data_IF_607864983948
#
_entry.id   IF_607864983948
#
_cell.length_a   1.000
_cell.length_b   1.000
_cell.length_c   1.000
_cell.angle_alpha   90.00
_cell.angle_beta   90.00
_cell.angle_gamma   90.00
#
_symmetry.space_group_name_H-M   'P 1'
#
loop_
_entity.id
_entity.type
_entity.pdbx_description
1 polymer ?
#
# COMPACT_ATOMS: atom_id res chain seq x y z
N UNK A 1 5.30 -0.45 16.54
CA UNK A 1 4.20 -0.78 15.86
C UNK A 1 3.80 -1.98 15.42
N UNK A 2 2.70 -2.43 16.51
CA UNK A 2 2.85 -3.76 16.16
C UNK A 2 2.21 -4.00 14.87
N UNK A 3 2.71 -4.88 13.99
CA UNK A 3 2.18 -5.40 13.26
C UNK A 3 0.90 -6.11 13.47
N UNK A 4 -0.28 -5.83 13.07
CA UNK A 4 -1.52 -6.42 12.73
C UNK A 4 -1.79 -7.43 11.82
N UNK A 5 -1.81 -8.44 12.11
CA UNK A 5 -2.00 -10.23 11.57
C UNK A 5 -3.31 -9.93 10.77
N UNK A 6 -3.42 -9.96 9.26
CA UNK A 6 -5.42 -9.82 8.99
C UNK A 6 -6.01 -11.34 9.49
N UNK A 7 -6.31 -11.62 10.44
CA UNK A 7 -7.12 -12.48 11.33
C UNK A 7 -8.60 -12.33 10.69
N UNK A 8 -8.92 -10.95 10.76
CA UNK A 8 -10.46 -11.01 10.42
C UNK A 8 -11.59 -11.88 9.31
N UNK A 9 -10.25 -11.85 8.48
CA UNK A 9 -10.95 -13.11 7.01
C UNK A 9 -11.11 -14.55 7.72
N UNK A 10 -9.86 -15.01 8.17
CA UNK A 10 -10.01 -16.11 8.97
C UNK A 10 -11.19 -16.74 9.75
N UNK A 11 -11.47 -15.43 10.83
CA UNK A 11 -12.58 -15.59 11.75
C UNK A 11 -13.79 -15.72 11.37
N UNK A 12 -14.34 -14.70 10.33
CA UNK A 12 -15.55 -14.57 9.60
C UNK A 12 -15.57 -16.05 8.72
N UNK A 13 -14.75 -16.93 8.49
CA UNK A 13 -14.87 -17.75 7.61
C UNK A 13 -15.34 -19.10 8.53
N UNK A 14 -14.23 -18.87 9.69
CA UNK A 14 -14.88 -19.87 11.19
C UNK A 14 -16.15 -19.39 11.41
N UNK A 15 -16.40 -18.52 11.08
CA UNK A 15 -18.01 -17.78 12.03
C UNK A 15 -19.12 -18.29 11.04
N UNK A 16 -18.97 -17.99 9.64
CA UNK A 16 -20.06 -18.72 8.96
C UNK A 16 -20.02 -20.24 8.47
N UNK A 17 -18.66 -20.60 8.53
CA UNK A 17 -18.78 -22.20 8.83
C UNK A 17 -19.67 -22.86 10.20
N UNK A 18 -19.26 -22.09 11.05
CA UNK A 18 -20.29 -22.77 11.97
C UNK A 18 -21.72 -22.43 12.22
N UNK A 19 -22.00 -21.37 11.71
CA UNK A 19 -23.39 -20.52 11.59
C UNK A 19 -24.14 -22.18 10.33
N UNK A 20 -22.92 -22.28 8.87
CA UNK A 20 -23.82 -23.34 8.28
C UNK A 20 -23.95 -25.02 8.61
N UNK A 21 -23.44 -24.95 9.57
CA UNK A 21 -23.23 -26.73 10.57
C UNK A 21 -24.04 -26.40 11.14
N UNK A 22 -24.60 -25.69 11.71
CA UNK A 22 -25.78 -25.58 12.78
C UNK A 22 -27.10 -25.15 12.49
N UNK A 23 -27.37 -24.57 11.11
CA UNK A 23 -27.97 -24.16 10.05
C UNK A 23 -28.68 -25.77 9.20
N UNK A 24 -27.23 -26.31 8.85
CA UNK A 24 -27.69 -27.79 8.08
C UNK A 24 -28.26 -28.71 9.17
N UNK A 25 -28.24 -29.01 10.75
CA UNK A 25 -28.53 -29.50 11.71
C UNK A 25 -29.75 -29.05 12.13
N UNK A 26 -30.55 -28.38 11.98
CA UNK A 26 -32.16 -27.48 11.82
C UNK A 26 -32.38 -28.43 11.09
N UNK A 27 -32.20 -28.21 9.80
CA UNK A 27 -32.57 -28.83 8.09
C UNK A 27 -32.79 -30.19 8.53
N UNK A 28 -31.73 -30.88 9.14
CA UNK A 28 -32.08 -32.45 9.16
C UNK A 28 -32.88 -32.79 9.86
N UNK A 29 -33.39 -32.09 11.36
CA UNK A 29 -34.05 -32.25 12.20
C UNK A 29 -35.64 -32.25 11.56
N UNK A 30 -35.34 -31.28 10.33
CA UNK A 30 -37.11 -30.84 9.96
C UNK A 30 -37.29 -32.10 8.83
N UNK A 31 -36.58 -31.69 7.79
CA UNK A 31 -36.87 -32.40 6.75
C UNK A 31 -36.32 -34.08 6.65
N UNK A 32 -35.32 -34.80 7.43
CA UNK A 32 -35.13 -35.80 7.42
C UNK A 32 -33.77 -35.91 6.61
N UNK A 33 -32.69 -36.70 6.62
CA UNK A 33 -31.72 -37.08 6.63
C UNK A 33 -31.51 -36.66 5.25
N UNK A 34 -32.37 -37.58 4.14
CA UNK A 34 -32.21 -38.02 3.03
C UNK A 34 -32.63 -37.09 2.32
N UNK A 35 -33.46 -35.91 2.67
CA UNK A 35 -33.87 -34.79 1.80
C UNK A 35 -33.27 -33.68 2.32
N UNK A 36 -32.03 -33.75 3.26
CA UNK A 36 -31.50 -32.96 3.62
C UNK A 36 -30.28 -33.13 2.65
N UNK A 37 -29.75 -33.98 2.84
CA UNK A 37 -28.42 -34.76 1.53
C UNK A 37 -29.00 -34.71 0.13
N UNK A 38 -30.05 -34.56 -0.29
CA UNK A 38 -30.31 -34.47 -1.22
C UNK A 38 -30.12 -33.26 -1.88
N UNK A 39 -30.82 -32.11 -0.78
CA UNK A 39 -30.44 -30.66 -1.35
C UNK A 39 -29.26 -30.06 -1.24
N UNK A 40 -28.13 -30.32 0.32
CA UNK A 40 -26.59 -30.14 0.27
C UNK A 40 -25.99 -30.44 -0.79
N UNK A 41 -26.14 -31.36 -1.57
CA UNK A 41 -25.68 -32.40 -2.53
C UNK A 41 -26.06 -31.05 -3.92
N UNK A 42 -27.19 -30.76 -4.20
CA UNK A 42 -27.78 -29.96 -5.32
C UNK A 42 -27.39 -28.23 -5.30
N UNK A 43 -27.16 -27.99 -4.04
CA UNK A 43 -26.45 -26.94 -3.54
C UNK A 43 -24.87 -26.90 -3.95
N UNK A 44 -24.33 -27.71 -3.54
CA UNK A 44 -23.36 -27.53 -3.37
C UNK A 44 -22.51 -27.68 -5.34
N UNK A 45 -23.34 -28.75 -5.81
CA UNK A 45 -22.95 -28.53 -7.56
C UNK A 45 -23.28 -27.47 -7.76
N UNK A 46 -24.70 -26.68 -7.83
CA UNK A 46 -24.36 -25.65 -8.37
C UNK A 46 -23.64 -24.45 -8.05
N UNK A 47 -23.32 -24.41 -6.08
CA UNK A 47 -22.02 -23.58 -6.01
C UNK A 47 -20.46 -24.06 -6.34
N UNK A 48 -20.69 -25.37 -6.83
CA UNK A 48 -19.16 -25.49 -7.81
C UNK A 48 -19.51 -24.88 -9.38
N UNK A 49 -20.76 -25.47 -9.90
CA UNK A 49 -20.13 -24.29 -11.12
C UNK A 49 -20.10 -23.23 -11.30
N UNK A 50 -21.02 -22.26 -10.66
CA UNK A 50 -20.71 -21.22 -10.34
C UNK A 50 -18.81 -21.06 -10.23
N UNK A 51 -18.70 -21.62 -9.45
CA UNK A 51 -16.81 -21.37 -8.97
C UNK A 51 -16.18 -21.37 -9.94
N UNK A 52 -16.66 -22.67 -10.93
CA UNK A 52 -15.56 -23.26 -11.91
C UNK A 52 -15.87 -22.05 -12.91
N UNK A 53 -16.68 -22.18 -13.39
CA UNK A 53 -17.13 -21.00 -14.58
C UNK A 53 -16.67 -19.41 -14.18
N UNK A 54 -16.21 -19.26 -12.90
CA UNK A 54 -15.87 -17.93 -12.76
C UNK A 54 -13.94 -18.00 -12.53
N UNK A 55 -13.52 -19.33 -12.54
CA UNK A 55 -12.18 -19.68 -12.31
C UNK A 55 -11.63 -20.17 -13.55
N UNK A 56 -12.30 -20.30 -14.73
CA UNK A 56 -12.28 -20.38 -15.61
C UNK A 56 -12.45 -19.08 -16.55
N UNK A 57 -13.31 -18.20 -16.32
CA UNK A 57 -12.94 -16.87 -16.26
C UNK A 57 -11.81 -15.90 -16.16
N UNK A 58 -11.63 -16.31 -14.84
CA UNK A 58 -10.09 -15.69 -14.60
C UNK A 58 -9.20 -16.23 -15.10
N UNK A 59 -9.13 -17.52 -15.54
CA UNK A 59 -8.14 -18.13 -15.90
C UNK A 59 -7.29 -17.96 -17.23
N UNK A 60 -8.58 -17.38 -18.52
CA UNK A 60 -8.42 -17.11 -19.47
C UNK A 60 -8.03 -15.22 -19.32
N UNK A 61 -8.79 -14.44 -18.63
CA UNK A 61 -7.96 -13.83 -18.19
C UNK A 61 -6.52 -13.38 -17.98
N UNK A 62 -5.88 -14.32 -17.23
CA UNK A 62 -4.66 -14.65 -16.86
C UNK A 62 -3.86 -14.84 -18.32
N UNK A 63 -4.47 -15.78 -18.83
CA UNK A 63 -3.31 -15.82 -20.00
C UNK A 63 -3.56 -15.04 -21.07
N UNK A 64 -4.38 -14.27 -21.22
CA UNK A 64 -4.39 -13.40 -21.86
C UNK A 64 -3.87 -11.49 -21.02
N UNK A 65 -3.44 -11.70 -20.27
CA UNK A 65 -2.37 -10.71 -19.65
C UNK A 65 -0.75 -11.31 -19.40
N UNK A 66 -1.22 -12.41 -19.07
CA UNK A 66 0.55 -13.22 -19.72
C UNK A 66 1.03 -13.11 -20.93
N UNK A 67 0.21 -13.14 -21.89
CA UNK A 67 0.46 -13.11 -23.30
C UNK A 67 0.85 -11.86 -23.52
N UNK A 68 0.13 -10.77 -23.10
CA UNK A 68 0.54 -9.60 -23.46
C UNK A 68 1.42 -8.77 -22.59
N UNK A 69 2.12 -9.77 -21.94
CA UNK A 69 3.25 -9.29 -20.33
C UNK A 69 4.29 -9.56 -21.15
N UNK A 70 4.84 -11.23 -21.87
CA UNK A 70 6.09 -11.18 -21.92
C UNK A 70 6.62 -10.89 -22.67
N UNK A 71 6.01 -9.51 -23.53
CA UNK A 71 6.39 -8.02 -23.85
C UNK A 71 6.61 -7.34 -23.47
N UNK A 72 6.73 -7.18 -22.05
CA UNK A 72 6.82 -5.62 -21.13
C UNK A 72 8.14 -5.17 -21.59
N UNK A 73 7.94 -4.11 -22.44
CA UNK A 73 9.31 -3.41 -22.87
C UNK A 73 9.14 -2.26 -21.99
N UNK A 74 10.23 -2.37 -20.72
CA UNK A 74 10.11 -1.25 -20.27
C UNK A 74 10.02 0.36 -20.62
N UNK A 75 10.48 0.17 -21.89
CA UNK A 75 9.78 1.84 -22.80
C UNK A 75 8.62 1.94 -22.32
N UNK A 76 7.09 0.87 -22.19
CA UNK A 76 5.83 1.55 -22.03
C UNK A 76 5.57 2.04 -20.68
N UNK A 77 6.48 1.06 -19.73
CA UNK A 77 6.51 1.81 -17.97
C UNK A 77 6.78 3.19 -18.01
N UNK A 78 7.76 4.02 -18.41
CA UNK A 78 8.72 5.26 -18.33
C UNK A 78 8.34 6.15 -19.54
N UNK A 79 7.24 7.49 -19.12
CA UNK A 79 6.49 8.26 -19.80
C UNK A 79 7.22 9.53 -19.55
N UNK A 80 7.98 9.73 -20.67
CA UNK A 80 8.81 11.08 -20.86
C UNK A 80 8.11 12.39 -21.59
N UNK A 81 7.04 12.89 -20.89
CA UNK A 81 6.58 14.56 -21.44
C UNK A 81 7.32 15.25 -20.91
N UNK A 82 8.57 15.37 -20.40
CA UNK A 82 9.46 16.43 -20.27
C UNK A 82 10.35 16.42 -21.80
N UNK A 83 10.98 17.85 -21.56
CA UNK A 83 11.39 18.21 -23.19
C UNK A 83 13.41 17.65 -22.57
N UNK A 84 13.46 16.54 -21.70
CA UNK A 84 15.13 16.43 -21.37
C UNK A 84 14.94 14.90 -22.03
N UNK A 85 16.13 14.58 -22.72
CA UNK A 85 16.68 13.43 -23.12
C UNK A 85 16.89 12.44 -21.89
N UNK A 86 16.52 11.38 -21.59
CA UNK A 86 16.49 10.52 -20.73
C UNK A 86 17.89 9.83 -20.94
N UNK A 87 18.80 9.23 -20.53
CA UNK A 87 19.59 8.20 -20.47
C UNK A 87 19.19 6.74 -19.82
N UNK A 88 19.95 6.15 -21.15
CA UNK A 88 19.18 4.21 -21.01
C UNK A 88 19.09 3.79 -19.69
N UNK A 89 20.20 4.32 -18.42
CA UNK A 89 20.24 3.80 -17.44
C UNK A 89 19.13 4.50 -16.57
N UNK A 90 19.09 5.95 -16.72
CA UNK A 90 17.49 6.85 -16.21
C UNK A 90 16.35 5.80 -16.30
N UNK A 91 16.07 6.11 -17.88
CA UNK A 91 14.80 4.70 -17.81
C UNK A 91 14.80 3.56 -17.13
N UNK A 92 16.02 3.14 -17.37
CA UNK A 92 15.75 1.60 -16.29
C UNK A 92 15.54 1.67 -15.42
N UNK A 93 16.36 2.57 -14.31
CA UNK A 93 15.62 3.32 -12.96
C UNK A 93 14.14 3.00 -12.75
N UNK A 94 14.24 4.07 -13.68
CA UNK A 94 12.76 4.81 -13.45
C UNK A 94 11.75 3.64 -13.67
N UNK A 95 11.84 2.41 -14.54
CA UNK A 95 11.28 1.18 -14.84
C UNK A 95 10.87 0.30 -13.94
N UNK A 96 11.66 0.19 -12.83
CA UNK A 96 11.78 -0.37 -11.59
C UNK A 96 10.66 0.69 -10.94
N UNK A 97 9.55 0.22 -10.41
CA UNK A 97 8.64 -0.23 -9.99
C UNK A 97 8.88 1.38 -8.95
N UNK A 98 8.31 2.32 -8.07
CA UNK A 98 8.09 3.10 -7.21
C UNK A 98 8.82 2.16 -6.04
N UNK A 99 7.93 1.18 -6.05
CA UNK A 99 7.69 -0.06 -4.71
C UNK A 99 8.49 -0.78 -5.08
N UNK A 100 9.07 -0.73 -5.98
CA UNK A 100 10.91 -1.49 -6.10
C UNK A 100 11.80 -1.49 -4.64
N UNK A 101 11.79 -2.20 -3.36
CA UNK A 101 12.39 -1.76 -2.19
C UNK A 101 13.70 -2.27 -2.41
N UNK A 102 14.75 -0.65 -2.84
CA UNK A 102 16.34 -0.92 -2.96
C UNK A 102 17.14 -1.32 -1.90
N UNK A 103 16.25 -0.58 -0.71
CA UNK A 103 16.88 -1.21 0.37
C UNK A 103 16.52 -2.07 1.50
N UNK A 104 17.52 -3.46 1.31
CA UNK A 104 17.69 -4.48 1.65
C UNK A 104 16.62 -4.93 2.84
N UNK A 105 15.85 -6.00 3.63
CA UNK A 105 15.13 -6.20 4.29
C UNK A 105 16.18 -5.98 5.76
N UNK A 106 15.72 -4.49 6.57
CA UNK A 106 16.66 -4.61 7.60
C UNK A 106 16.65 -6.26 8.60
N UNK A 107 17.53 -6.80 8.92
CA UNK A 107 17.88 -7.94 9.78
C UNK A 107 17.43 -7.69 11.30
N UNK A 108 17.32 -6.26 11.87
CA UNK A 108 16.66 -6.08 12.88
C UNK A 108 15.53 -6.69 13.09
N UNK A 109 14.04 -6.32 12.52
CA UNK A 109 12.86 -6.95 12.02
C UNK A 109 12.94 -8.33 12.30
N UNK A 110 13.51 -8.91 11.14
CA UNK A 110 13.67 -10.60 11.30
C UNK A 110 13.96 -10.97 12.34
N UNK A 111 15.20 -10.42 13.65
CA UNK A 111 15.46 -11.20 14.34
C UNK A 111 15.34 -10.67 15.58
N UNK A 112 14.12 -9.51 15.52
CA UNK A 112 12.88 -9.27 16.52
C UNK A 112 12.01 -10.36 16.76
N UNK A 113 11.54 -10.87 15.54
CA UNK A 113 10.49 -11.39 15.33
C UNK A 113 10.73 -12.89 15.40
N UNK A 114 11.68 -12.96 15.06
CA UNK A 114 12.74 -14.53 15.37
C UNK A 114 12.97 -14.90 17.22
N UNK A 115 13.16 -13.70 17.95
CA UNK A 115 13.14 -13.36 18.61
C UNK A 115 12.14 -14.09 19.98
N UNK A 116 10.95 -13.14 19.85
CA UNK A 116 9.77 -13.48 19.92
C UNK A 116 9.39 -14.85 20.13
N UNK A 117 9.23 -15.55 18.69
CA UNK A 117 9.05 -16.83 18.40
C UNK A 117 9.58 -18.06 19.21
N UNK A 118 10.69 -17.39 19.42
CA UNK A 118 12.38 -18.54 20.41
C UNK A 118 11.68 -18.48 22.10
N UNK A 119 11.10 -17.19 22.12
CA UNK A 119 10.45 -17.20 23.66
C UNK A 119 9.53 -17.49 23.58
N UNK A 120 8.39 -17.86 23.35
CA UNK A 120 6.96 -18.36 22.95
C UNK A 120 6.82 -19.75 22.52
N UNK A 121 8.47 -20.11 21.96
CA UNK A 121 7.90 -21.50 21.40
C UNK A 121 8.60 -22.43 22.76
N UNK A 122 7.54 -23.76 23.35
CA UNK A 122 7.93 -24.56 24.40
C UNK A 122 9.26 -25.72 23.84
N UNK A 123 11.18 -25.10 24.07
CA UNK A 123 12.22 -25.64 23.23
C UNK A 123 12.66 -25.26 24.34
N UNK A 124 13.76 -26.50 24.55
CA UNK A 124 14.59 -26.65 25.83
C UNK A 124 15.84 -25.30 25.51
N UNK A 125 16.58 -24.87 26.76
CA UNK A 125 17.33 -23.61 26.83
C UNK A 125 18.74 -24.08 25.85
N UNK A 126 18.95 -25.27 25.47
CA UNK A 126 19.97 -25.54 24.59
C UNK A 126 20.08 -25.29 23.27
N UNK A 127 18.49 -25.97 23.05
CA UNK A 127 18.14 -25.45 21.53
C UNK A 127 17.71 -24.57 21.30
N UNK A 128 17.65 -23.72 21.93
CA UNK A 128 17.73 -22.16 21.79
C UNK A 128 18.20 -21.40 21.30
N UNK A 129 19.56 -21.51 22.42
CA UNK A 129 20.91 -20.85 22.22
C UNK A 129 21.65 -21.55 21.20
N UNK A 130 21.43 -22.85 20.62
CA UNK A 130 21.75 -23.28 19.22
C UNK A 130 21.14 -22.52 17.59
N UNK A 131 19.53 -22.11 17.84
CA UNK A 131 19.08 -21.63 17.05
C UNK A 131 19.65 -19.95 16.68
N UNK A 132 19.85 -19.32 18.33
CA UNK A 132 19.95 -18.03 17.94
C UNK A 132 21.53 -18.07 17.75
N UNK A 133 22.64 -18.92 17.87
CA UNK A 133 24.12 -19.07 17.08
C UNK A 133 23.62 -19.46 15.83
N UNK A 134 22.84 -20.01 15.46
CA UNK A 134 22.86 -20.12 13.74
C UNK A 134 22.16 -18.98 13.29
N UNK A 135 21.18 -18.17 13.65
CA UNK A 135 20.86 -17.12 13.21
C UNK A 135 21.80 -15.83 12.94
N UNK A 136 22.25 -16.10 14.45
CA UNK A 136 23.65 -15.06 14.29
C UNK A 136 24.67 -15.00 13.44
N UNK A 137 24.93 -16.62 13.00
CA UNK A 137 26.27 -16.79 12.38
C UNK A 137 25.97 -16.91 11.05
N UNK A 138 24.36 -16.80 10.46
CA UNK A 138 23.85 -16.51 9.30
C UNK A 138 23.93 -14.71 8.93
N UNK A 139 23.89 -14.37 9.92
CA UNK A 139 23.45 -12.98 9.90
C UNK A 139 24.82 -11.98 9.36
N UNK A 140 26.21 -12.66 10.51
CA UNK A 140 27.65 -12.70 9.75
C UNK A 140 27.49 -13.02 8.44
N UNK A 141 27.33 -13.80 7.96
CA UNK A 141 27.72 -14.02 6.86
C UNK A 141 26.73 -13.67 5.73
N UNK A 142 25.68 -12.28 6.15
CA UNK A 142 24.82 -11.87 5.27
C UNK A 142 25.46 -10.88 4.39
N UNK A 143 25.71 -11.09 3.32
CA UNK A 143 26.39 -10.11 2.18
C UNK A 143 25.22 -9.21 1.84
N UNK A 144 25.24 -8.13 2.03
CA UNK A 144 24.35 -6.53 2.23
C UNK A 144 24.10 -7.15 0.14
N UNK A 145 23.07 -7.24 -0.32
CA UNK A 145 22.88 -7.68 -2.02
C UNK A 145 22.45 -5.95 -2.30
N UNK A 146 23.79 -5.41 -3.43
CA UNK A 146 23.16 -4.31 -4.32
C UNK A 146 22.76 -4.10 -5.30
N UNK A 147 21.45 -4.07 -4.80
CA UNK A 147 20.12 -4.22 -5.46
C UNK A 147 20.48 -3.17 -6.98
N UNK A 148 20.95 -2.15 -6.75
CA UNK A 148 21.82 -1.48 -7.75
C UNK A 148 22.75 -1.31 -8.02
N UNK A 149 23.32 -1.48 -9.64
CA UNK A 149 25.13 -0.92 -9.67
C UNK A 149 25.14 0.08 -9.45
N UNK A 150 26.26 1.18 -9.83
CA UNK A 150 26.95 2.23 -9.16
C UNK A 150 26.58 3.01 -10.42
N UNK A 151 25.97 2.70 -11.95
CA UNK A 151 25.69 3.58 -12.67
C UNK A 151 24.36 4.10 -12.33
N UNK A 152 23.03 3.00 -12.05
CA UNK A 152 21.58 3.41 -11.70
C UNK A 152 21.91 4.00 -10.22
N UNK A 153 22.30 3.70 -9.19
CA UNK A 153 22.91 4.92 -8.72
C UNK A 153 23.14 6.51 -8.88
N UNK A 154 23.87 6.24 -9.60
CA UNK A 154 24.37 7.67 -10.50
C UNK A 154 22.88 8.60 -11.26
N UNK A 155 22.43 7.59 -11.78
CA UNK A 155 21.30 8.00 -12.36
C UNK A 155 20.06 8.33 -11.46
N UNK A 156 20.24 7.76 -10.02
CA UNK A 156 18.62 8.57 -9.31
C UNK A 156 19.55 9.74 -8.75
N UNK A 157 20.67 10.04 -8.48
CA UNK A 157 21.07 10.79 -7.98
C UNK A 157 21.26 11.94 -9.13
N UNK A 158 21.40 12.10 -10.17
CA UNK A 158 21.22 12.76 -11.52
C UNK A 158 19.63 13.53 -11.36
N UNK A 159 18.83 12.45 -10.98
CA UNK A 159 17.40 13.16 -11.62
C UNK A 159 16.82 13.40 -10.22
N UNK A 160 17.03 13.08 -9.08
CA UNK A 160 16.62 13.88 -7.70
C UNK A 160 17.63 15.26 -7.47
N UNK A 161 18.51 15.41 -8.37
CA UNK A 161 18.99 17.12 -8.18
C UNK A 161 18.37 17.59 -9.33
N UNK A 162 17.93 16.93 -10.18
CA UNK A 162 17.33 18.04 -11.15
C UNK A 162 15.69 19.00 -10.91
N UNK A 163 15.88 19.50 -10.08
CA UNK A 163 14.72 20.63 -9.47
C UNK A 163 14.00 20.70 -10.41
N UNK A 164 14.33 20.88 -11.69
CA UNK A 164 13.38 21.21 -13.08
C UNK A 164 12.51 20.15 -13.67
N UNK A 165 12.38 18.89 -13.47
CA UNK A 165 11.46 17.80 -13.45
C UNK A 165 10.94 17.56 -11.87
N UNK A 166 9.22 16.63 -12.91
CA UNK A 166 8.52 16.10 -11.46
C UNK A 166 8.27 14.57 -12.16
N UNK A 167 8.22 13.86 -11.35
CA UNK A 167 8.62 12.24 -11.43
C UNK A 167 7.17 12.04 -10.55
N UNK A 168 6.41 11.23 -11.20
CA UNK A 168 5.23 10.72 -10.30
C UNK A 168 4.66 9.35 -10.83
N UNK A 169 4.44 8.25 -10.20
CA UNK A 169 3.75 7.54 -10.52
C UNK A 169 2.36 7.87 -11.27
N UNK A 170 2.08 6.73 -12.28
CA UNK A 170 0.86 7.49 -13.34
C UNK A 170 -0.47 6.61 -12.52
N UNK A 171 -1.47 7.60 -12.30
CA UNK A 171 -2.76 6.76 -12.04
C UNK A 171 -3.30 5.53 -12.08
N UNK A 172 -2.60 5.00 -13.24
CA UNK A 172 -2.89 3.57 -13.71
C UNK A 172 -1.26 3.04 -14.48
N UNK A 173 -1.47 1.73 -14.52
CA UNK A 173 -0.50 0.69 -14.91
C UNK A 173 0.98 0.22 -14.62
N UNK A 174 1.25 0.71 -13.04
CA UNK A 174 2.25 1.03 -12.61
C UNK A 174 3.83 1.75 -13.45
N UNK A 175 3.41 2.42 -14.16
CA UNK A 175 4.20 3.73 -14.83
C UNK A 175 4.68 4.63 -14.22
N UNK A 176 5.88 5.39 -14.61
CA UNK A 176 6.71 6.24 -14.21
C UNK A 176 6.55 7.74 -15.10
N UNK A 177 6.19 8.46 -15.20
CA UNK A 177 5.82 10.09 -15.81
C UNK A 177 7.03 10.94 -15.25
N UNK A 178 7.40 11.67 -16.29
CA UNK A 178 8.19 12.80 -16.02
C UNK A 178 7.87 13.98 -17.08
N UNK A 179 7.69 15.00 -16.23
CA UNK A 179 7.50 16.34 -16.47
C UNK A 179 8.50 17.36 -16.01
N UNK A 180 8.07 18.25 -16.86
CA UNK A 180 8.91 19.86 -16.53
C UNK A 180 7.59 20.40 -15.53
N UNK A 181 8.60 20.72 -14.44
CA UNK A 181 8.14 21.70 -13.28
C UNK A 181 6.98 22.73 -12.91
N UNK A 182 7.55 23.17 -14.55
CA UNK A 182 7.20 24.87 -14.78
C UNK A 182 5.51 24.59 -15.31
N UNK A 183 5.73 23.28 -16.22
CA UNK A 183 4.19 22.88 -17.01
C UNK A 183 3.28 22.00 -16.25
N UNK A 184 3.92 21.20 -15.01
CA UNK A 184 3.09 20.54 -13.96
C UNK A 184 2.38 21.63 -13.42
N UNK A 185 3.20 22.56 -12.93
CA UNK A 185 2.88 23.50 -11.76
C UNK A 185 1.41 24.79 -12.86
N UNK A 186 1.83 25.02 -13.99
CA UNK A 186 1.08 25.55 -14.60
C UNK A 186 -0.35 25.29 -14.67
N UNK A 187 -0.64 23.92 -15.44
CA UNK A 187 -1.73 23.20 -15.17
C UNK A 187 -2.53 23.43 -14.06
N UNK A 188 -1.89 22.95 -13.06
CA UNK A 188 -2.51 23.23 -11.84
C UNK A 188 -2.80 24.54 -11.15
N UNK A 189 -2.12 25.34 -11.05
CA UNK A 189 -2.94 26.66 -11.48
C UNK A 189 -3.60 27.20 -12.44
N UNK A 190 -3.80 26.69 -13.40
CA UNK A 190 -5.10 26.58 -14.28
C UNK A 190 -6.42 25.79 -13.99
N UNK A 191 -6.01 24.67 -13.55
CA UNK A 191 -7.35 24.02 -13.05
C UNK A 191 -7.53 24.35 -11.73
N UNK A 192 -6.84 25.51 -10.86
CA UNK A 192 -7.07 25.77 -9.37
C UNK A 192 -7.67 27.07 -9.57
N UNK A 193 -7.72 27.90 -10.74
CA UNK A 193 -7.98 29.22 -11.32
C UNK A 193 -9.60 29.30 -11.72
N UNK A 194 -10.51 27.69 -11.90
CA UNK A 194 -11.63 27.63 -12.06
C UNK A 194 -12.42 28.35 -10.59
N UNK A 195 -12.94 29.76 -10.34
CA UNK A 195 -13.57 30.28 -9.45
C UNK A 195 -14.78 29.13 -9.30
N UNK A 196 -15.75 28.39 -10.30
CA UNK A 196 -17.01 27.96 -9.85
C UNK A 196 -16.33 26.84 -9.47
N UNK A 197 -15.52 26.12 -9.22
CA UNK A 197 -14.93 24.90 -8.50
C UNK A 197 -14.24 25.59 -7.28
N UNK A 198 -13.09 26.10 -7.30
CA UNK A 198 -12.24 26.11 -6.54
C UNK A 198 -12.26 27.68 -5.93
N UNK A 199 -12.89 28.45 -4.75
CA UNK A 199 -12.45 29.50 -3.76
C UNK A 199 -11.35 29.74 -3.22
N UNK A 200 -10.10 30.82 -3.78
CA UNK A 200 -9.35 31.06 -3.31
C UNK A 200 -9.49 31.20 -1.38
N UNK A 201 -8.65 31.08 -0.65
CA UNK A 201 -8.59 31.31 0.59
C UNK A 201 -7.06 31.22 1.13
N UNK A 202 -6.92 33.22 1.83
CA UNK A 202 -5.64 33.40 2.30
C UNK A 202 -5.72 33.29 3.74
N UNK A 203 -6.58 32.83 4.39
CA UNK A 203 -6.20 32.22 5.91
C UNK A 203 -5.48 30.99 6.34
N UNK A 204 -4.81 30.74 6.98
CA UNK A 204 -3.90 29.45 7.26
C UNK A 204 -5.30 29.15 8.80
N UNK A 205 -6.61 28.60 7.99
CA UNK A 205 -7.67 28.27 8.79
C UNK A 205 -7.25 26.97 9.55
N UNK A 206 -6.40 26.44 9.01
CA UNK A 206 -5.38 25.10 10.37
C UNK A 206 -4.79 26.02 10.99
N UNK A 207 -4.11 26.93 10.74
CA UNK A 207 -3.23 27.55 12.28
C UNK A 207 -4.08 28.09 12.85
N UNK A 208 -5.27 28.34 12.47
CA UNK A 208 -6.30 28.89 13.72
C UNK A 208 -6.91 28.13 14.16
N UNK A 209 -7.31 27.05 13.85
CA UNK A 209 -8.15 25.85 14.75
C UNK A 209 -7.02 25.42 15.22
N UNK A 210 -5.90 25.67 15.04
CA UNK A 210 -4.79 24.50 16.05
C UNK A 210 -4.51 25.29 17.07
N UNK A 211 -4.71 26.91 17.04
CA UNK A 211 -4.69 27.45 17.95
C UNK A 211 -5.51 27.29 19.02
N UNK A 212 -6.63 27.24 18.77
CA UNK A 212 -7.92 27.25 19.21
C UNK A 212 -8.29 25.97 20.19
N UNK A 213 -7.78 24.79 19.16
CA UNK A 213 -7.70 23.65 20.24
C UNK A 213 -6.28 23.37 21.04
N UNK A 214 -5.52 23.89 20.86
CA UNK A 214 -4.53 24.21 21.96
C UNK A 214 -5.14 25.34 23.34
N UNK A 215 -5.99 26.52 22.45
CA UNK A 215 -5.82 27.18 24.17
C UNK A 215 -7.18 26.36 24.74
N UNK A 216 -8.03 25.42 23.91
CA UNK A 216 -9.27 24.57 24.90
C UNK A 216 -8.36 23.65 25.49
N UNK A 217 -7.38 22.71 24.96
CA UNK A 217 -6.59 22.08 26.10
C UNK A 217 -5.90 23.09 26.51
N UNK A 218 -5.38 24.00 26.77
CA UNK A 218 -4.83 24.65 27.73
C UNK A 218 -5.43 24.93 29.12
N UNK A 219 -7.09 25.22 28.83
CA UNK A 219 -8.10 25.70 29.78
C UNK A 219 -8.69 24.77 30.52
N UNK A 220 -9.06 23.44 30.24
CA UNK A 220 -9.07 21.88 30.26
C UNK A 220 -8.13 21.55 31.36
N UNK A 221 -6.76 21.81 30.87
CA UNK A 221 -5.96 21.36 31.91
C UNK A 221 -5.87 22.43 33.00
N UNK A 222 -6.01 23.35 33.02
CA UNK A 222 -6.00 24.46 33.92
C UNK A 222 -7.09 24.06 34.85
N UNK A 223 -8.15 23.71 34.33
CA UNK A 223 -9.24 23.04 35.00
C UNK A 223 -9.39 21.50 35.64
N UNK A 224 -8.10 21.05 35.90
CA UNK A 224 -7.79 19.54 35.92
C UNK A 224 -9.06 18.36 35.32
N UNK A 225 -9.59 19.01 34.31
CA UNK A 225 -10.42 18.20 33.93
C UNK A 225 -9.96 16.98 32.64
N UNK A 226 -8.54 17.36 32.34
CA UNK A 226 -7.73 16.34 31.78
C UNK A 226 -6.58 15.93 32.76
N UNK A 227 -5.78 14.67 32.41
CA UNK A 227 -4.61 14.34 32.74
C UNK A 227 -3.73 14.96 31.67
N UNK A 228 -2.15 15.26 32.68
CA UNK A 228 -1.31 15.72 32.04
C UNK A 228 -0.99 14.05 30.57
N UNK A 229 -1.19 13.33 30.68
CA UNK A 229 -0.91 12.31 29.82
C UNK A 229 -1.97 12.13 28.87
N UNK A 230 -3.20 12.39 29.13
CA UNK A 230 -4.12 12.69 27.95
C UNK A 230 -3.69 14.17 27.28
N UNK A 231 -3.65 15.09 27.64
CA UNK A 231 -2.81 15.97 27.18
C UNK A 231 -1.73 16.07 26.02
N UNK A 232 -0.83 15.22 26.44
CA UNK A 232 0.08 14.64 25.72
C UNK A 232 0.12 13.84 24.44
N UNK A 233 -0.94 12.98 24.56
CA UNK A 233 -1.67 11.92 23.75
C UNK A 233 -2.41 13.14 22.43
N UNK A 234 -3.61 13.95 23.32
CA UNK A 234 -4.34 14.37 22.36
C UNK A 234 -3.73 15.51 21.94
N UNK A 235 -2.53 16.27 21.67
CA UNK A 235 -1.65 17.48 21.60
C UNK A 235 -1.76 17.17 19.75
N UNK A 236 -2.43 17.83 18.66
CA UNK A 236 -2.02 17.59 17.19
C UNK A 236 -0.57 17.63 16.51
N UNK A 237 -0.33 16.83 16.50
CA UNK A 237 1.53 16.35 16.01
C UNK A 237 1.54 16.83 14.11
N UNK A 238 0.53 16.64 13.60
CA UNK A 238 0.48 16.91 12.14
C UNK A 238 -0.05 17.78 11.84
N UNK A 239 0.01 19.29 11.53
CA UNK A 239 -1.13 20.11 11.29
C UNK A 239 -0.79 20.69 9.66
N UNK A 240 0.12 20.17 9.04
CA UNK A 240 0.30 20.18 7.34
C UNK A 240 -1.00 20.56 7.12
N UNK A 241 -1.28 21.68 6.28
CA UNK A 241 -2.42 21.63 5.12
C UNK A 241 -2.36 20.24 4.13
N UNK A 242 -3.53 19.63 3.87
CA UNK A 242 -3.33 19.02 2.41
C UNK A 242 -2.74 19.15 1.69
N UNK A 243 -1.82 18.71 0.87
CA UNK A 243 -0.95 19.09 0.10
C UNK A 243 -2.02 18.47 -1.29
N UNK A 244 -2.49 19.82 -2.71
CA UNK A 244 -2.64 19.33 -4.11
C UNK A 244 -2.11 18.90 -4.54
N UNK A 245 -2.03 17.64 -5.03
CA UNK A 245 -1.03 16.84 -6.25
C UNK A 245 -2.04 15.87 -7.12
N UNK A 246 -1.79 15.50 -8.65
CA UNK A 246 -2.94 14.94 -9.33
C UNK A 246 -1.42 14.06 -10.13
N UNK A 247 -2.03 13.23 -10.20
CA UNK A 247 -1.35 12.00 -10.78
C UNK A 247 -2.37 11.86 -12.41
N UNK A 248 -1.24 11.50 -13.46
CA UNK A 248 -1.79 11.24 -14.67
C UNK A 248 -2.47 10.30 -15.69
N UNK A 249 -3.17 10.41 -16.00
CA UNK A 249 -4.32 9.23 -16.60
C UNK A 249 -3.29 9.34 -17.92
N UNK A 250 -2.54 8.78 -18.07
CA UNK A 250 -1.80 8.20 -19.56
C UNK A 250 -2.45 7.47 -20.51
N UNK A 251 -3.26 6.53 -20.01
CA UNK A 251 -4.40 5.63 -20.99
C UNK A 251 -5.20 6.58 -21.47
N UNK A 252 -5.48 7.95 -21.39
CA UNK A 252 -6.72 8.90 -21.91
C UNK A 252 -5.83 9.71 -22.70
N UNK A 253 -6.80 9.85 -24.13
CA UNK A 253 -6.42 10.91 -24.62
C UNK A 253 -6.34 12.77 -23.82
N UNK A 254 -5.59 13.07 -24.20
CA UNK A 254 -5.21 14.43 -23.52
C UNK A 254 -4.58 14.27 -22.11
N UNK A 255 -3.95 13.20 -21.93
CA UNK A 255 -3.34 13.17 -20.56
C UNK A 255 -3.84 13.60 -19.09
N UNK A 256 -5.37 13.56 -19.08
CA UNK A 256 -5.62 14.46 -17.69
C UNK A 256 -4.96 13.96 -17.14
N UNK A 257 -5.23 14.48 -15.54
CA UNK A 257 -4.70 14.59 -13.80
C UNK A 257 -6.04 14.13 -13.77
N UNK A 258 -5.85 13.00 -12.24
CA UNK A 258 -6.58 12.52 -11.30
C UNK A 258 -6.29 13.39 -10.38
N UNK A 259 -7.52 13.68 -9.95
CA UNK A 259 -8.18 14.74 -8.31
C UNK A 259 -7.58 13.21 -7.35
N UNK A 260 -6.52 13.84 -6.34
CA UNK A 260 -6.09 13.18 -4.81
C UNK A 260 -5.11 14.06 -3.90
N UNK A 261 -6.32 14.12 -2.87
CA UNK A 261 -5.31 15.08 -1.54
C UNK A 261 -4.62 13.85 -0.77
N UNK A 262 -3.78 14.34 -0.24
CA UNK A 262 -3.65 13.26 1.20
C UNK A 262 -3.88 14.49 2.34
#
# INVERSE_FOLDING_TARGET
>A
MIGVLIQDGHLRLRKYKATIEEEQTKCSMILGEVLTNAWYRSISFSARRIRDAHEATLTQKLTTLSEKNANICYANVVHNLSSKQLTAEQVKVLSQDVCFNTTDAQPLYFIAAAESVLHEAPITDESRNLLQQRISSRQISHKKRKALSKAEIEALRTLKADKKLVILPADKGWSTVILNKKDYVNKFEALLGDRTAYSPREDDMMRTLVSNINKDMASLRKSKAITQTDFQMMKPKNTALARFYGLLKVHKPETPYSRSSL
#
